data_IF_654388894681
#
_entry.id   IF_654388894681
#
_cell.length_a   1.000
_cell.length_b   1.000
_cell.length_c   1.000
_cell.angle_alpha   90.00
_cell.angle_beta   90.00
_cell.angle_gamma   90.00
#
_symmetry.space_group_name_H-M   'P 1'
#
loop_
_entity.id
_entity.type
_entity.pdbx_description
1 polymer ?
#
# COMPACT_ATOMS: atom_id res chain seq x y z
N UNK A 1 -6.07 3.31 26.28
CA UNK A 1 -7.04 3.44 24.90
C UNK A 1 -7.79 2.08 24.94
N UNK A 2 -8.92 1.90 25.17
CA UNK A 2 -9.20 0.48 24.56
C UNK A 2 -8.74 -0.08 23.43
N UNK A 3 -8.52 -1.00 23.33
CA UNK A 3 -7.56 -1.53 21.92
C UNK A 3 -9.17 -1.88 20.56
N UNK A 4 -10.22 -1.67 21.20
CA UNK A 4 -11.11 -1.70 20.06
C UNK A 4 -10.89 -0.11 19.01
N UNK A 5 -9.84 0.64 19.68
CA UNK A 5 -9.82 1.91 18.81
C UNK A 5 -8.78 2.26 17.86
N UNK A 6 -7.70 0.98 17.57
CA UNK A 6 -6.90 1.45 16.59
C UNK A 6 -6.66 -0.05 16.13
N UNK A 7 -6.82 -0.05 14.63
CA UNK A 7 -6.49 -1.24 14.04
C UNK A 7 -6.21 -0.86 12.61
N UNK A 8 -5.83 -1.92 11.33
CA UNK A 8 -5.16 -1.76 10.13
C UNK A 8 -6.11 -1.80 9.32
N UNK A 9 -6.31 -1.30 8.35
CA UNK A 9 -7.42 -1.16 6.96
C UNK A 9 -6.53 -1.75 5.81
N UNK A 10 -6.83 -3.09 5.46
CA UNK A 10 -6.45 -3.46 3.96
C UNK A 10 -7.78 -3.54 2.91
N UNK A 11 -6.80 -3.04 1.60
CA UNK A 11 -7.92 -3.42 0.57
C UNK A 11 -7.59 -4.09 -0.28
N UNK A 12 -8.20 -5.35 -0.58
CA UNK A 12 -7.71 -6.31 -1.94
C UNK A 12 -9.27 -6.31 -3.13
N UNK A 13 -8.47 -6.41 -3.88
CA UNK A 13 -9.61 -6.77 -5.56
C UNK A 13 -9.16 -7.53 -5.99
N UNK A 14 -9.62 -8.71 -6.14
CA UNK A 14 -9.04 -9.94 -7.03
C UNK A 14 -9.20 -9.33 -8.65
N UNK A 15 -8.05 -9.66 -9.42
CA UNK A 15 -8.38 -10.15 -10.77
C UNK A 15 -8.31 -11.24 -11.52
N UNK A 16 -8.21 -11.43 -12.35
CA UNK A 16 -8.31 -13.28 -13.34
C UNK A 16 -6.27 -13.75 -13.12
N UNK A 17 -5.62 -13.10 -12.90
CA UNK A 17 -4.27 -13.26 -12.44
C UNK A 17 -3.78 -13.24 -11.03
N UNK A 18 -3.82 -12.58 -10.39
CA UNK A 18 -3.53 -12.12 -9.46
C UNK A 18 -4.36 -12.25 -8.15
N UNK A 19 -4.02 -12.67 -6.88
CA UNK A 19 -5.16 -13.01 -6.07
C UNK A 19 -4.39 -11.82 -4.63
N UNK A 20 -5.22 -11.07 -4.92
CA UNK A 20 -4.72 -10.06 -3.65
C UNK A 20 -5.52 -10.28 -2.36
N UNK A 21 -6.49 -11.12 -2.39
CA UNK A 21 -7.23 -11.68 -1.06
C UNK A 21 -6.40 -12.88 -0.66
N UNK A 22 -5.29 -13.33 -1.36
CA UNK A 22 -4.09 -14.25 -0.48
C UNK A 22 -3.38 -13.23 0.02
N UNK A 23 -2.61 -12.08 -1.00
CA UNK A 23 -1.81 -11.09 -0.67
C UNK A 23 -2.24 -10.43 1.00
N UNK A 24 -3.76 -10.27 0.98
CA UNK A 24 -4.34 -9.68 2.33
C UNK A 24 -4.21 -10.42 3.12
N UNK A 25 -4.50 -11.69 2.76
CA UNK A 25 -4.00 -12.93 4.26
C UNK A 25 -2.73 -12.75 4.57
N UNK A 26 -1.72 -13.04 4.01
CA UNK A 26 -0.33 -12.66 4.00
C UNK A 26 0.30 -11.44 4.45
N UNK A 27 -0.24 -10.32 4.81
CA UNK A 27 -0.18 -9.23 4.90
C UNK A 27 -0.56 -9.40 6.35
N UNK A 28 -1.72 -9.52 6.88
CA UNK A 28 -2.71 -9.44 8.25
C UNK A 28 -1.74 -10.45 8.76
N UNK A 29 -1.40 -12.22 8.35
CA UNK A 29 -0.47 -12.45 9.16
C UNK A 29 1.36 -12.11 9.35
N UNK A 30 1.03 -11.55 8.87
CA UNK A 30 2.97 -10.48 9.07
C UNK A 30 2.29 -8.99 10.06
N UNK A 31 1.33 -8.30 9.76
CA UNK A 31 0.55 -7.66 10.93
C UNK A 31 0.05 -7.87 12.34
N UNK A 32 -0.81 -9.02 12.05
CA UNK A 32 -0.44 -9.83 13.68
C UNK A 32 0.84 -10.33 14.13
N UNK A 33 2.01 -10.86 13.65
CA UNK A 33 3.25 -11.45 14.32
C UNK A 33 3.56 -9.87 14.76
N UNK A 34 4.65 -8.52 14.03
CA UNK A 34 5.08 -7.83 14.28
C UNK A 34 4.00 -6.44 14.73
N UNK A 35 2.62 -6.11 14.56
CA UNK A 35 2.11 -4.87 15.20
C UNK A 35 0.81 -5.24 16.04
N UNK A 36 0.46 -6.65 16.34
CA UNK A 36 -0.29 -7.31 16.92
C UNK A 36 -1.34 -6.65 17.34
N UNK A 37 -1.87 -5.86 16.41
CA UNK A 37 -3.15 -5.32 15.87
C UNK A 37 -4.47 -5.73 15.09
N UNK A 38 -5.70 -5.57 15.34
CA UNK A 38 -6.80 -5.61 14.63
C UNK A 38 -6.76 -5.59 13.26
N UNK A 39 -7.27 -6.38 12.62
CA UNK A 39 -7.03 -5.78 10.87
C UNK A 39 -8.94 -6.35 9.98
N UNK A 40 -9.01 -4.78 9.91
CA UNK A 40 -9.84 -4.88 8.56
C UNK A 40 -9.84 -5.14 7.22
N UNK A 41 -10.25 -6.27 6.41
CA UNK A 41 -10.37 -6.59 5.25
C UNK A 41 -11.09 -6.13 4.79
N UNK A 42 -11.52 -4.91 3.56
CA UNK A 42 -12.03 -4.42 2.75
C UNK A 42 -12.27 -5.21 1.30
N UNK A 43 -13.40 -6.31 0.51
CA UNK A 43 -12.89 -6.72 -0.61
C UNK A 43 -14.24 -7.10 -1.36
N UNK A 44 -14.39 -7.32 -2.42
CA UNK A 44 -15.53 -8.18 -3.08
C UNK A 44 -15.60 -9.34 -3.47
N UNK A 45 -14.49 -10.41 -2.34
CA UNK A 45 -14.37 -11.81 -3.14
C UNK A 45 -14.52 -12.30 -1.67
N UNK A 46 -15.62 -11.86 -0.99
CA UNK A 46 -15.62 -12.38 0.85
C UNK A 46 -15.95 -13.69 0.38
N UNK A 47 -17.14 -14.37 -0.56
CA UNK A 47 -16.85 -16.29 -0.49
C UNK A 47 -16.08 -17.07 -0.95
N UNK A 48 -15.26 -16.07 -2.13
CA UNK A 48 -13.63 -17.15 -2.53
C UNK A 48 -12.89 -17.27 -1.23
N UNK A 49 -12.52 -16.20 -0.49
CA UNK A 49 -11.59 -15.80 1.00
C UNK A 49 -12.02 -16.91 2.10
N UNK A 50 -13.50 -17.63 1.91
CA UNK A 50 -14.45 -18.37 2.97
C UNK A 50 -13.78 -19.95 2.14
N UNK A 51 -14.28 -19.78 1.14
CA UNK A 51 -13.78 -20.74 0.51
C UNK A 51 -12.62 -22.02 0.51
N UNK A 52 -11.55 -20.57 -0.39
CA UNK A 52 -10.22 -21.05 -0.43
C UNK A 52 -9.09 -20.58 1.02
N UNK A 53 -9.44 -19.54 1.84
CA UNK A 53 -8.38 -19.55 2.77
C UNK A 53 -9.28 -19.87 4.12
N UNK A 54 -10.06 -20.50 4.57
CA UNK A 54 -10.57 -20.58 5.48
C UNK A 54 -10.01 -20.38 6.75
N UNK A 55 -8.77 -20.45 6.92
CA UNK A 55 -7.87 -19.96 8.09
C UNK A 55 -7.29 -18.28 7.96
N UNK A 56 -7.89 -17.69 7.73
CA UNK A 56 -8.34 -16.47 7.18
C UNK A 56 -8.24 -15.44 8.52
N UNK A 57 -9.44 -16.26 9.47
CA UNK A 57 -9.75 -15.76 10.79
C UNK A 57 -8.88 -15.75 11.74
N UNK A 58 -7.62 -16.91 11.40
CA UNK A 58 -6.45 -16.37 12.54
C UNK A 58 -6.09 -14.97 12.42
N UNK A 59 -5.81 -14.43 11.34
CA UNK A 59 -5.19 -12.91 11.34
C UNK A 59 -5.92 -12.05 10.45
N UNK A 60 -7.23 -11.96 10.10
CA UNK A 60 -8.42 -11.07 9.94
C UNK A 60 -9.74 -10.88 10.65
N UNK A 61 -9.60 -10.04 11.41
CA UNK A 61 -10.96 -9.88 12.62
C UNK A 61 -12.09 -9.72 12.01
N UNK A 62 -11.88 -8.63 10.94
CA UNK A 62 -13.18 -8.01 10.14
C UNK A 62 -13.40 -8.11 8.45
N UNK A 63 -14.61 -8.59 7.88
CA UNK A 63 -14.23 -8.26 6.52
C UNK A 63 -15.41 -7.70 6.32
N UNK A 64 -15.00 -7.06 5.26
CA UNK A 64 -16.10 -5.60 4.61
C UNK A 64 -16.31 -6.05 3.45
N UNK A 65 -17.58 -6.34 3.21
CA UNK A 65 -17.77 -6.32 1.39
C UNK A 65 -17.88 -4.82 1.33
N UNK A 66 -16.94 -4.81 -0.28
CA UNK A 66 -17.04 -3.61 -0.77
C UNK A 66 -17.26 -3.92 -2.43
N UNK A 67 -18.55 -3.67 -3.38
CA UNK A 67 -18.48 -3.82 -4.86
C UNK A 67 -16.68 -3.64 -5.04
N UNK A 68 -16.61 -4.47 -6.60
CA UNK A 68 -15.46 -3.94 -7.23
C UNK A 68 -15.28 -2.85 -7.78
N UNK A 69 -14.15 -1.18 -7.47
CA UNK A 69 -14.00 -0.40 -8.31
C UNK A 69 -13.93 -0.47 -9.31
N UNK A 70 -14.12 0.33 -9.82
CA UNK A 70 -13.76 0.29 -11.90
C UNK A 70 -12.39 0.43 -11.89
N UNK A 71 -11.89 -0.65 -12.60
CA UNK A 71 -10.55 -0.67 -13.16
C UNK A 71 -10.06 -0.18 -14.40
N UNK A 72 -8.32 0.18 -14.37
CA UNK A 72 -8.07 0.25 -15.39
C UNK A 72 -7.04 -0.87 -15.95
N UNK A 73 -6.53 -0.81 -17.24
CA UNK A 73 -5.81 -1.48 -17.43
C UNK A 73 -4.04 -1.28 -17.25
N UNK A 74 -3.15 -2.37 -16.66
CA UNK A 74 -2.04 -1.83 -16.23
C UNK A 74 -1.26 -2.80 -16.76
N UNK A 75 -0.01 -2.63 -17.48
CA UNK A 75 0.89 -3.87 -17.33
C UNK A 75 1.57 -3.83 -16.16
N UNK A 76 1.97 -5.28 -15.47
CA UNK A 76 2.38 -5.93 -14.91
C UNK A 76 3.69 -6.84 -15.13
N UNK A 77 4.62 -6.22 -14.86
CA UNK A 77 5.94 -7.25 -15.11
C UNK A 77 5.74 -8.42 -13.85
N UNK A 78 6.37 -9.14 -14.72
CA UNK A 78 7.25 -10.56 -13.41
C UNK A 78 8.63 -10.56 -13.86
N UNK A 79 9.17 -9.97 -13.33
CA UNK A 79 10.89 -9.60 -13.66
C UNK A 79 11.31 -9.18 -14.78
N UNK A 80 12.45 -9.53 -15.49
CA UNK A 80 13.11 -9.16 -16.38
C UNK A 80 12.53 -9.09 -17.90
N UNK A 81 12.00 -10.23 -18.03
CA UNK A 81 11.39 -11.13 -18.96
C UNK A 81 9.90 -11.20 -19.65
N UNK A 82 9.20 -11.22 -18.59
CA UNK A 82 7.89 -11.45 -18.55
C UNK A 82 7.01 -10.53 -18.14
N UNK A 83 5.60 -9.94 -18.44
CA UNK A 83 5.11 -8.82 -18.44
C UNK A 83 3.06 -9.53 -19.11
N UNK A 84 2.33 -9.04 -18.19
CA UNK A 84 0.97 -9.07 -18.48
C UNK A 84 0.08 -8.12 -18.24
N UNK A 85 -1.04 -7.62 -19.62
CA UNK A 85 -1.55 -6.47 -18.91
C UNK A 85 -3.16 -6.68 -18.26
N UNK A 86 -3.18 -6.37 -17.78
CA UNK A 86 -4.09 -7.14 -16.44
C UNK A 86 -5.28 -5.73 -15.67
N UNK A 87 -6.50 -5.63 -15.34
CA UNK A 87 -7.30 -5.26 -14.92
C UNK A 87 -6.28 -4.87 -13.29
N UNK A 88 -6.10 -3.49 -13.03
CA UNK A 88 -5.73 -3.06 -12.06
C UNK A 88 -6.92 -1.82 -11.29
N UNK A 89 -7.26 -2.52 -9.79
CA UNK A 89 -8.38 -2.14 -8.92
C UNK A 89 -7.97 -1.57 -8.03
N UNK A 90 -7.32 -0.23 -7.81
CA UNK A 90 -6.51 0.57 -6.73
C UNK A 90 -7.40 1.75 -6.56
N UNK A 91 -8.54 1.86 -6.56
CA UNK A 91 -9.27 3.28 -6.21
C UNK A 91 -10.07 3.16 -5.12
N UNK A 92 -10.05 2.24 -4.51
CA UNK A 92 -10.65 2.19 -3.30
C UNK A 92 -10.20 2.63 -1.88
N UNK A 93 -9.68 3.16 -1.70
CA UNK A 93 -8.52 3.61 -0.68
C UNK A 93 -9.11 5.00 -0.44
N UNK A 94 -9.36 5.38 -1.24
CA UNK A 94 -10.46 7.22 -0.80
C UNK A 94 -11.38 6.88 -0.08
N UNK A 95 -11.91 5.98 0.10
CA UNK A 95 -12.62 5.53 0.99
C UNK A 95 -13.06 5.38 2.20
N UNK A 96 -11.32 5.10 2.59
CA UNK A 96 -11.24 4.55 3.87
C UNK A 96 -11.35 4.82 4.88
N UNK A 97 -11.43 6.67 5.07
CA UNK A 97 -12.00 6.97 5.89
C UNK A 97 -13.20 6.72 6.83
N UNK A 98 -14.51 6.52 5.50
CA UNK A 98 -15.76 6.07 5.84
C UNK A 98 -15.81 4.92 6.22
N UNK A 99 -15.14 3.88 5.74
CA UNK A 99 -15.19 2.13 5.45
C UNK A 99 -14.25 1.88 6.81
N UNK A 100 -13.78 2.60 7.29
CA UNK A 100 -12.63 1.88 8.24
C UNK A 100 -13.71 2.09 10.10
N UNK A 101 -13.81 0.66 10.54
CA UNK A 101 -14.52 0.74 11.25
C UNK A 101 -14.00 1.18 12.76
N UNK A 102 -12.26 1.61 12.61
CA UNK A 102 -11.70 1.99 13.79
C UNK A 102 -11.53 3.64 14.12
N UNK A 103 -11.18 3.93 15.03
CA UNK A 103 -10.94 5.64 15.11
C UNK A 103 -9.80 6.24 14.90
N UNK A 104 -8.43 4.96 15.20
CA UNK A 104 -7.63 5.61 14.61
C UNK A 104 -7.14 4.20 13.54
N UNK A 105 -6.40 4.91 12.76
CA UNK A 105 -6.85 3.82 11.83
C UNK A 105 -5.28 4.05 11.01
N UNK A 106 -4.54 2.67 10.49
CA UNK A 106 -3.03 2.10 9.79
C UNK A 106 -3.79 1.73 8.45
N UNK A 107 -3.41 2.29 6.98
CA UNK A 107 -3.95 2.06 5.74
C UNK A 107 -2.99 1.28 5.26
N UNK A 108 -2.87 0.33 5.12
CA UNK A 108 -1.75 -0.59 4.58
C UNK A 108 -1.71 -1.41 3.01
N UNK A 109 -1.04 -1.35 2.22
CA UNK A 109 -1.19 -1.85 0.85
C UNK A 109 -1.07 -3.72 1.01
N UNK A 110 -1.81 -4.13 0.44
CA UNK A 110 -1.79 -5.69 0.48
C UNK A 110 -0.37 -6.49 0.32
N UNK A 111 0.38 -6.21 -0.53
CA UNK A 111 1.63 -6.27 -0.99
C UNK A 111 3.26 -5.40 -0.29
N UNK A 112 2.86 -4.89 1.39
CA UNK A 112 3.78 -4.46 2.12
C UNK A 112 3.41 -5.69 3.17
N UNK A 113 5.51 -5.76 2.98
CA UNK A 113 5.46 -6.57 4.19
C UNK A 113 6.37 -6.16 5.14
N UNK A 114 6.20 -6.63 6.37
CA UNK A 114 6.40 -6.19 7.87
C UNK A 114 7.55 -6.98 8.36
N UNK A 115 8.50 -6.32 9.13
CA UNK A 115 9.41 -7.22 9.55
C UNK A 115 9.93 -6.85 11.21
N UNK A 116 9.64 -5.16 11.41
CA UNK A 116 9.67 -4.57 12.35
C UNK A 116 8.34 -4.15 13.29
N UNK A 117 7.77 -3.37 13.91
CA UNK A 117 6.81 -2.72 14.87
C UNK A 117 7.28 -1.32 14.49
N UNK A 118 8.09 -0.62 13.92
CA UNK A 118 8.31 0.89 13.66
C UNK A 118 6.83 1.46 13.29
N UNK A 119 5.96 0.74 12.60
CA UNK A 119 4.81 1.71 12.36
C UNK A 119 3.81 1.94 13.80
N UNK A 120 3.74 1.02 15.05
CA UNK A 120 3.47 1.48 16.16
C UNK A 120 3.23 2.71 16.90
N UNK A 121 4.86 3.39 16.60
CA UNK A 121 4.91 5.01 16.87
C UNK A 121 3.52 5.84 16.15
N UNK A 122 2.69 5.25 15.05
CA UNK A 122 1.61 6.44 14.12
C UNK A 122 0.71 6.61 15.39
N UNK A 123 0.35 5.62 16.03
CA UNK A 123 -0.36 5.78 17.56
C UNK A 123 -0.16 6.20 18.72
N UNK A 124 0.72 6.71 18.85
CA UNK A 124 1.48 7.51 20.06
C UNK A 124 1.55 8.58 19.76
N UNK A 125 0.86 9.07 18.74
CA UNK A 125 1.23 10.65 18.24
C UNK A 125 -0.16 11.93 18.68
N UNK A 126 -0.14 12.89 18.43
CA UNK A 126 -1.51 13.72 18.27
C UNK A 126 -2.06 14.14 16.97
N UNK A 127 -0.84 13.88 16.06
CA UNK A 127 -1.16 13.87 15.19
C UNK A 127 -2.90 13.29 14.15
N UNK A 128 -3.70 14.19 13.11
CA UNK A 128 -4.79 13.59 12.40
C UNK A 128 -4.35 12.81 11.45
N UNK A 129 -3.37 12.92 10.52
CA UNK A 129 -3.27 12.62 9.24
C UNK A 129 -1.82 12.49 9.26
N UNK A 130 -1.27 11.10 8.74
CA UNK A 130 0.15 10.63 8.58
C UNK A 130 0.29 10.19 7.39
N UNK A 131 1.40 10.22 6.37
CA UNK A 131 1.25 9.53 5.30
C UNK A 131 3.01 8.89 4.67
N UNK A 132 3.01 7.83 4.17
CA UNK A 132 4.77 7.78 3.49
C UNK A 132 5.47 8.47 2.82
N UNK A 133 6.56 9.20 3.18
CA UNK A 133 7.23 10.16 1.94
C UNK A 133 8.72 9.55 1.85
N UNK A 134 9.26 9.21 2.76
CA UNK A 134 10.67 8.59 2.57
C UNK A 134 11.13 7.12 2.17
N UNK A 135 11.33 6.73 1.03
CA UNK A 135 11.81 5.29 0.57
C UNK A 135 12.96 5.26 0.09
N UNK A 136 13.56 3.79 0.38
CA UNK A 136 14.41 3.41 -0.23
C UNK A 136 14.47 2.75 -1.11
N UNK A 137 14.90 2.50 -2.55
CA UNK A 137 14.49 1.63 -3.27
C UNK A 137 15.51 0.38 -3.75
N UNK A 138 14.86 -0.83 -3.61
CA UNK A 138 15.95 -1.97 -3.81
C UNK A 138 16.85 -2.11 -4.86
N UNK A 139 16.42 -1.74 -5.94
CA UNK A 139 17.60 -1.33 -7.33
C UNK A 139 18.50 0.25 -6.99
N UNK A 140 19.45 0.38 -7.06
CA UNK A 140 20.06 1.45 -6.72
C UNK A 140 20.05 2.43 -8.02
N UNK A 141 19.65 1.56 -9.06
CA UNK A 141 19.13 2.20 -10.94
C UNK A 141 17.56 2.39 -11.05
N UNK A 142 16.98 2.24 -9.91
CA UNK A 142 15.60 2.37 -10.14
C UNK A 142 15.03 4.42 -10.18
N UNK A 143 14.30 3.88 -10.57
CA UNK A 143 13.01 5.14 -10.77
C UNK A 143 13.40 6.13 -9.61
N UNK A 144 13.60 7.39 -9.37
CA UNK A 144 13.33 8.14 -8.12
C UNK A 144 12.12 8.56 -8.35
N UNK A 145 11.04 8.24 -7.06
CA UNK A 145 9.64 8.79 -6.91
C UNK A 145 9.33 9.84 -6.28
N UNK A 146 11.21 10.80 -6.05
CA UNK A 146 10.61 11.86 -4.77
C UNK A 146 9.54 12.49 -4.72
N UNK A 147 9.37 12.98 -6.50
CA UNK A 147 8.10 13.83 -7.33
C UNK A 147 7.13 13.24 -8.01
N UNK A 148 5.90 14.02 -7.83
CA UNK A 148 4.53 13.37 -8.39
C UNK A 148 4.85 13.40 -10.18
N UNK A 149 6.00 14.77 -10.49
CA UNK A 149 6.40 14.65 -11.87
C UNK A 149 7.64 15.72 -11.67
N UNK A 150 8.16 15.68 -13.07
CA UNK A 150 9.34 16.31 -13.16
C UNK A 150 9.14 17.90 -12.45
N UNK A 151 9.97 18.03 -11.57
CA UNK A 151 9.95 20.05 -11.18
C UNK A 151 8.94 20.09 -10.42
N UNK A 152 7.58 19.20 -9.94
CA UNK A 152 6.42 19.74 -9.28
C UNK A 152 6.35 19.15 -8.19
N UNK A 153 5.61 18.90 -7.15
CA UNK A 153 5.81 18.70 -5.40
C UNK A 153 6.22 17.19 -5.03
N UNK A 154 6.40 17.38 -3.72
CA UNK A 154 6.70 15.83 -3.45
C UNK A 154 5.54 14.91 -3.54
N UNK A 155 5.98 13.37 -3.75
CA UNK A 155 5.55 12.36 -3.87
C UNK A 155 5.29 11.70 -2.62
N UNK A 156 4.04 11.22 -2.24
CA UNK A 156 3.86 10.75 -0.77
C UNK A 156 3.32 9.27 -0.82
N UNK A 157 3.57 8.18 -0.56
CA UNK A 157 3.03 7.05 -0.76
C UNK A 157 2.20 6.36 0.18
N UNK A 158 0.98 6.50 -0.50
CA UNK A 158 -0.41 5.76 -0.15
C UNK A 158 -0.41 4.98 0.24
N UNK A 159 0.81 4.15 -0.08
CA UNK A 159 0.94 2.59 0.05
C UNK A 159 0.94 2.10 1.79
N UNK A 160 1.77 3.61 2.66
CA UNK A 160 1.16 3.33 4.03
C UNK A 160 0.73 4.79 4.54
N UNK A 161 -0.18 4.57 5.05
CA UNK A 161 -0.97 6.45 5.73
C UNK A 161 -1.89 5.86 6.78
N UNK A 162 -1.47 6.69 7.91
CA UNK A 162 -2.18 6.78 9.13
C UNK A 162 -3.01 7.95 8.95
N UNK A 163 -4.38 7.68 9.94
CA UNK A 163 -5.71 8.82 9.99
C UNK A 163 -6.60 8.38 11.61
N UNK A 164 -6.79 9.59 12.00
CA UNK A 164 -8.34 9.31 13.32
C UNK A 164 -9.06 10.37 12.36
N UNK A 165 -10.33 9.61 13.22
CA UNK A 165 -11.75 9.82 12.71
C UNK A 165 -11.84 11.94 13.07
N UNK A 166 -10.60 12.50 12.39
CA UNK A 166 -11.02 13.90 12.38
C UNK A 166 -11.59 14.55 11.45
N UNK A 167 -11.79 16.00 11.77
CA UNK A 167 -12.02 17.23 10.72
C UNK A 167 -11.17 16.70 9.32
N UNK A 168 -9.87 17.08 10.36
CA UNK A 168 -8.79 17.24 9.41
C UNK A 168 -8.17 16.08 8.54
N UNK A 169 -8.44 15.07 8.88
CA UNK A 169 -8.02 13.94 7.73
C UNK A 169 -9.63 13.73 7.20
N UNK A 170 -10.70 13.31 7.55
CA UNK A 170 -11.91 13.82 6.81
C UNK A 170 -11.97 14.83 5.29
N UNK A 171 -11.27 15.89 5.99
CA UNK A 171 -11.03 16.96 4.72
C UNK A 171 -9.82 16.61 3.57
N UNK A 172 -8.67 15.81 3.89
CA UNK A 172 -8.19 15.01 3.26
C UNK A 172 -8.57 14.21 2.17
N UNK A 173 -9.53 13.16 2.69
CA UNK A 173 -9.85 12.26 1.96
C UNK A 173 -10.94 13.18 0.90
N UNK A 174 -11.79 13.70 1.57
CA UNK A 174 -12.56 14.62 0.89
C UNK A 174 -12.15 15.58 -0.60
N UNK A 175 -10.81 16.03 -0.02
CA UNK A 175 -9.63 16.54 -1.34
C UNK A 175 -9.38 15.22 -2.46
N UNK A 176 -9.30 13.63 -2.03
CA UNK A 176 -8.34 12.39 -2.89
C UNK A 176 -9.86 12.74 -3.69
N UNK A 177 -11.56 12.82 -2.89
CA UNK A 177 -12.07 12.28 -3.79
C UNK A 177 -12.57 13.22 -4.62
N UNK A 178 -12.71 14.79 -4.59
CA UNK A 178 -12.73 15.37 -5.24
C UNK A 178 -11.68 15.72 -6.50
N UNK A 179 -10.07 14.82 -6.12
CA UNK A 179 -8.93 15.37 -6.63
C UNK A 179 -9.41 13.87 -8.56
N UNK A 180 -9.91 12.69 -7.37
CA UNK A 180 -10.54 11.13 -8.25
C UNK A 180 -11.50 11.79 -9.83
N UNK A 181 -12.19 12.64 -8.84
CA UNK A 181 -13.25 12.98 -9.73
C UNK A 181 -13.30 13.78 -11.19
N UNK A 182 -12.04 14.91 -10.93
CA UNK A 182 -11.29 15.82 -11.22
C UNK A 182 -10.07 15.66 -12.09
N UNK A 183 -9.96 14.11 -12.65
CA UNK A 183 -8.35 13.92 -12.18
C UNK A 183 -7.84 14.31 -13.16
N UNK A 184 -8.53 14.24 -14.68
CA UNK A 184 -8.05 14.83 -15.86
C UNK A 184 -7.07 16.67 -15.73
N UNK A 185 -8.26 17.65 -14.64
CA UNK A 185 -7.63 18.88 -14.57
C UNK A 185 -6.22 18.88 -13.45
N UNK A 186 -6.46 18.15 -12.25
CA UNK A 186 -5.30 18.12 -11.16
C UNK A 186 -4.44 17.36 -12.20
N UNK A 187 -4.07 16.35 -13.31
CA UNK A 187 -2.74 15.82 -13.58
C UNK A 187 -2.35 16.91 -14.62
N UNK A 188 -3.27 17.51 -15.11
CA UNK A 188 -2.68 18.82 -16.52
C UNK A 188 -1.98 20.02 -15.12
N UNK A 189 -2.53 20.28 -14.35
CA UNK A 189 -2.32 21.15 -13.20
C UNK A 189 -0.93 20.77 -12.67
N UNK A 190 -0.59 19.35 -12.31
CA UNK A 190 0.39 19.17 -11.74
C UNK A 190 1.22 18.38 -12.88
N UNK A 191 1.47 18.29 -14.41
CA UNK A 191 1.80 17.72 -15.47
C UNK A 191 2.51 16.62 -15.00
N UNK A 192 1.57 15.65 -14.76
CA UNK A 192 1.32 14.64 -14.81
C UNK A 192 1.37 13.59 -16.00
N UNK A 193 2.04 12.74 -16.52
CA UNK A 193 2.16 12.11 -17.98
C UNK A 193 0.79 11.30 -17.31
N UNK A 194 1.16 10.73 -16.26
CA UNK A 194 0.25 9.06 -16.28
C UNK A 194 -1.15 10.00 -16.22
N UNK A 195 -1.81 9.11 -17.18
CA UNK A 195 -3.33 8.73 -17.49
C UNK A 195 -4.04 8.63 -16.50
N UNK A 196 -4.09 7.29 -16.00
CA UNK A 196 -4.62 6.53 -15.18
C UNK A 196 -4.32 7.54 -13.69
N UNK A 197 -5.62 7.06 -12.75
CA UNK A 197 -5.76 7.46 -11.55
C UNK A 197 -4.51 7.04 -10.43
N UNK A 198 -3.62 7.63 -9.93
CA UNK A 198 -2.94 6.67 -8.63
C UNK A 198 -3.24 7.51 -7.39
N UNK A 199 -3.73 6.44 -7.05
CA UNK A 199 -3.71 7.12 -5.04
C UNK A 199 -2.50 7.98 -4.36
N UNK A 200 -1.11 7.53 -4.51
CA UNK A 200 -0.03 8.82 -4.49
C UNK A 200 0.03 9.57 -4.86
N UNK A 201 -0.75 9.81 -6.14
CA UNK A 201 -0.49 11.29 -6.88
C UNK A 201 -1.84 12.29 -6.59
N UNK A 202 -3.00 11.26 -6.24
CA UNK A 202 -3.83 12.11 -5.82
C UNK A 202 -3.68 12.75 -3.71
N UNK A 203 -3.22 11.84 -3.40
CA UNK A 203 -2.72 12.11 -1.61
C UNK A 203 -1.74 13.08 -1.44
N UNK A 204 -0.83 13.13 -2.46
CA UNK A 204 0.20 14.08 -2.89
C UNK A 204 -0.47 15.41 -3.10
N UNK A 205 -1.25 15.51 -3.85
CA UNK A 205 -2.04 16.98 -3.89
C UNK A 205 -2.73 17.52 -3.30
N UNK A 206 -3.66 16.59 -2.39
CA UNK A 206 -4.06 16.94 -1.05
C UNK A 206 -4.08 17.36 -0.02
N UNK A 207 -2.30 16.61 -0.06
CA UNK A 207 -1.51 17.37 1.05
C UNK A 207 -0.55 18.36 0.53
N UNK A 208 -0.66 18.62 -0.38
CA UNK A 208 -0.47 20.24 -1.07
C UNK A 208 -1.14 20.94 -0.81
N UNK A 209 -2.86 20.90 -1.10
CA UNK A 209 -3.52 22.26 -0.84
C UNK A 209 -3.83 22.18 0.23
N UNK A 210 -3.62 21.16 1.06
CA UNK A 210 -3.96 21.42 2.66
C UNK A 210 -2.47 22.07 3.10
N UNK A 211 -1.39 21.85 2.80
CA UNK A 211 -0.59 22.89 3.21
C UNK A 211 0.02 23.97 2.44
N UNK A 212 -1.63 24.66 2.37
CA UNK A 212 -1.65 26.23 1.41
C UNK A 212 -0.81 26.30 0.43
N UNK A 213 -0.79 24.78 -0.55
CA UNK A 213 -0.04 25.04 -1.54
C UNK A 213 1.56 25.33 -1.20
N UNK A 214 2.38 25.22 -0.57
CA UNK A 214 3.28 24.90 -0.07
C UNK A 214 4.35 23.93 0.12
N UNK A 215 5.18 23.31 -0.36
CA UNK A 215 6.17 22.08 -0.84
C UNK A 215 6.64 21.99 0.48
N UNK A 216 7.11 23.29 1.40
CA UNK A 216 8.18 22.86 2.24
C UNK A 216 7.63 22.76 4.20
N UNK A 217 6.41 22.82 3.76
CA UNK A 217 5.59 22.52 5.29
C UNK A 217 6.31 21.54 5.92
N UNK A 218 6.13 21.04 7.22
CA UNK A 218 6.26 20.21 8.47
C UNK A 218 5.21 19.35 8.21
N UNK A 219 4.08 19.49 7.70
CA UNK A 219 2.68 18.83 7.46
C UNK A 219 2.79 18.15 6.00
N UNK A 220 2.02 16.79 6.10
CA UNK A 220 1.56 16.06 7.20
C UNK A 220 3.03 15.33 8.00
N UNK A 221 2.94 15.35 9.11
CA UNK A 221 4.16 14.42 9.92
C UNK A 221 4.14 13.36 9.36
N UNK A 222 5.79 13.00 8.95
CA UNK A 222 5.64 11.67 8.49
C UNK A 222 5.71 10.07 9.11
N UNK A 223 5.09 9.52 8.57
CA UNK A 223 5.31 8.05 9.39
C UNK A 223 6.85 7.30 8.71
N UNK A 224 7.13 6.94 10.21
CA UNK A 224 8.29 6.48 9.87
C UNK A 224 8.25 5.14 9.92
N UNK A 225 8.13 4.86 8.29
CA UNK A 225 8.11 3.46 8.39
C UNK A 225 9.69 2.54 7.49
N UNK A 226 10.50 3.29 7.29
CA UNK A 226 11.74 2.74 6.59
C UNK A 226 11.48 1.52 5.74
N UNK A 227 10.76 2.47 5.02
CA UNK A 227 10.61 1.78 3.36
C UNK A 227 11.33 1.30 2.65
N UNK A 228 11.38 -0.18 1.82
CA UNK A 228 12.11 -0.51 0.78
C UNK A 228 11.27 -0.59 -0.15
N UNK A 229 11.03 -0.15 -1.23
CA UNK A 229 10.72 -0.24 -2.31
C UNK A 229 11.09 -1.15 -3.62
N UNK A 230 10.58 -2.70 -3.52
CA UNK A 230 10.92 -3.14 -4.97
C UNK A 230 10.11 -3.21 -5.96
N UNK A 231 10.60 -2.60 -7.33
CA UNK A 231 9.91 -2.90 -8.50
C UNK A 231 9.33 -3.91 -8.77
N UNK A 232 8.17 -4.16 -9.74
CA UNK A 232 7.95 -5.30 -10.34
C UNK A 232 8.51 -6.26 -11.88
N UNK A 233 9.97 -5.43 -11.36
CA UNK A 233 10.95 -5.59 -12.39
C UNK A 233 11.77 -6.61 -11.26
N UNK A 234 11.52 -6.72 -10.56
CA UNK A 234 12.44 -7.38 -8.85
C UNK A 234 11.97 -8.53 -8.98
N UNK A 235 12.22 -9.57 -8.29
CA UNK A 235 11.92 -11.41 -8.07
C UNK A 235 12.10 -11.59 -6.64
N UNK A 236 10.98 -11.59 -5.83
CA UNK A 236 11.09 -12.27 -4.19
C UNK A 236 11.39 -13.46 -4.86
N UNK A 237 12.16 -13.63 -3.79
CA UNK A 237 13.05 -15.47 -3.86
C UNK A 237 12.39 -15.91 -2.47
N UNK A 238 12.63 -15.48 -1.21
CA UNK A 238 12.21 -15.95 0.27
C UNK A 238 11.88 -15.18 0.89
N UNK A 239 10.93 -15.27 1.94
CA UNK A 239 10.46 -14.49 3.35
C UNK A 239 11.03 -15.89 4.55
N UNK A 240 11.53 -14.87 5.53
CA UNK A 240 11.38 -15.56 6.85
C UNK A 240 10.73 -14.63 7.37
N UNK A 241 11.28 -14.78 9.02
CA UNK A 241 10.90 -13.88 9.90
C UNK A 241 11.19 -12.43 10.20
N UNK A 242 12.64 -12.42 10.29
CA UNK A 242 13.23 -11.34 9.84
C UNK A 242 13.45 -11.19 8.55
N UNK A 243 13.56 -11.32 7.72
CA UNK A 243 14.00 -11.08 6.21
C UNK A 243 13.77 -11.03 5.64
N UNK A 244 13.68 -10.38 4.20
CA UNK A 244 13.07 -11.02 2.82
C UNK A 244 14.67 -10.61 1.66
N UNK A 245 14.63 -11.62 0.92
CA UNK A 245 15.62 -11.72 -0.42
C UNK A 245 15.12 -11.55 -1.47
N UNK A 246 15.40 -10.95 -1.98
CA UNK A 246 15.23 -10.42 -3.31
C UNK A 246 16.18 -10.46 -4.60
N UNK A 247 15.77 -10.72 -5.71
CA UNK A 247 16.92 -10.77 -6.91
C UNK A 247 16.30 -8.75 -7.35
N UNK A 248 17.17 -7.97 -7.31
CA UNK A 248 17.36 -6.51 -7.41
C UNK A 248 17.73 -6.32 -9.15
N UNK A 249 16.63 -6.31 -9.80
CA UNK A 249 16.53 -6.34 -11.34
C UNK A 249 18.07 -4.79 -11.65
N UNK A 250 19.29 -5.09 -12.83
CA UNK A 250 20.37 -4.09 -13.06
C UNK A 250 20.56 -4.17 -14.01
N UNK A 251 20.12 -3.52 -15.18
CA UNK A 251 19.89 -3.88 -16.48
C UNK A 251 19.59 -4.70 -17.28
N UNK A 252 20.21 -5.73 -17.51
CA UNK A 252 19.58 -6.99 -18.17
C UNK A 252 19.95 -8.23 -17.34
N UNK A 253 20.18 -8.01 -15.87
CA UNK A 253 20.55 -9.52 -15.07
C UNK A 253 20.19 -8.68 -13.80
N UNK A 254 20.67 -9.48 -12.68
CA UNK A 254 19.76 -9.64 -11.24
C UNK A 254 20.98 -9.48 -10.22
N UNK A 255 21.00 -8.47 -9.10
CA UNK A 255 21.82 -8.84 -8.01
C UNK A 255 21.09 -9.30 -6.85
N UNK A 256 21.64 -10.42 -6.02
CA UNK A 256 20.86 -10.72 -4.57
C UNK A 256 20.89 -9.90 -3.91
N UNK A 257 19.68 -9.01 -3.08
CA UNK A 257 19.80 -8.51 -1.94
C UNK A 257 19.07 -9.46 -0.72
N UNK A 258 19.52 -8.96 0.70
CA UNK A 258 19.39 -8.90 1.67
C UNK A 258 18.99 -7.84 2.23
N UNK A 259 17.73 -7.99 2.39
CA UNK A 259 16.66 -6.49 3.44
C UNK A 259 16.41 -7.94 4.63
N UNK A 260 16.83 -6.57 6.05
CA UNK A 260 16.74 -7.20 7.44
C UNK A 260 15.91 -6.17 8.25
N UNK A 261 14.91 -6.48 9.39
CA UNK A 261 14.03 -5.67 10.03
C UNK A 261 13.44 -4.72 9.46
N UNK A 262 13.45 -4.13 8.02
CA UNK A 262 12.85 -3.63 7.28
C UNK A 262 10.95 -3.81 6.98
N UNK A 263 10.57 -2.39 6.55
CA UNK A 263 9.53 -2.50 5.58
C UNK A 263 9.78 -2.46 3.84
N UNK A 264 8.79 -3.97 3.90
CA UNK A 264 9.23 -3.85 2.25
C UNK A 264 7.79 -3.55 1.52
N UNK A 265 7.89 -3.19 0.40
CA UNK A 265 7.16 -2.73 -0.35
C UNK A 265 7.16 -3.77 -1.64
N UNK A 266 6.46 -5.01 -2.10
CA UNK A 266 6.87 -5.88 -3.03
C UNK A 266 6.14 -5.82 -4.26
N UNK A 267 6.45 -4.83 -5.02
CA UNK A 267 5.44 -4.64 -6.47
C UNK A 267 5.02 -5.66 -7.65
N UNK A 268 6.18 -6.75 -7.30
CA UNK A 268 6.10 -7.53 -8.10
C UNK A 268 4.91 -8.58 -7.70
N UNK A 269 3.71 -8.91 -8.16
CA UNK A 269 2.48 -9.74 -7.46
C UNK A 269 2.31 -11.16 -7.91
N UNK A 270 3.34 -11.36 -9.16
CA UNK A 270 3.38 -12.81 -9.37
C UNK A 270 4.50 -13.33 -8.51
N UNK A 271 5.90 -13.21 -8.11
CA UNK A 271 6.79 -13.39 -6.97
C UNK A 271 6.11 -13.45 -5.76
N UNK A 272 5.41 -12.70 -5.47
CA UNK A 272 4.62 -12.68 -4.26
C UNK A 272 4.05 -13.89 -3.71
N UNK A 273 2.86 -13.46 -5.39
CA UNK A 273 1.59 -14.85 -5.15
C UNK A 273 2.62 -16.23 -4.78
N UNK A 274 3.38 -16.24 -5.52
CA UNK A 274 4.47 -17.77 -5.98
C UNK A 274 4.68 -18.14 -4.52
N UNK A 275 5.21 -17.40 -3.87
CA UNK A 275 5.56 -17.10 -2.39
C UNK A 275 4.96 -17.18 -1.81
N UNK A 276 3.39 -17.51 -1.10
CA UNK A 276 2.57 -17.14 -0.20
C UNK A 276 1.92 -18.45 -1.18
N UNK A 277 1.64 -19.03 -2.24
CA UNK A 277 1.46 -20.28 -2.30
C UNK A 277 1.97 -21.34 -1.76
N UNK A 278 3.14 -21.44 -1.82
CA UNK A 278 4.18 -22.37 -0.88
C UNK A 278 4.12 -21.99 0.45
N UNK A 279 3.82 -21.09 1.02
CA UNK A 279 3.88 -21.00 3.16
C UNK A 279 2.22 -21.16 3.03
N UNK A 280 1.36 -21.42 2.17
CA UNK A 280 -0.11 -21.22 2.28
C UNK A 280 -0.40 -23.03 2.25
N UNK A 281 0.75 -23.94 1.66
CA UNK A 281 0.70 -25.34 1.22
C UNK A 281 0.37 -26.13 2.45
N UNK A 282 1.20 -25.24 3.85
CA UNK A 282 1.83 -26.23 4.89
C UNK A 282 0.41 -25.23 6.04
N UNK A 283 -0.83 -24.49 6.01
CA UNK A 283 -1.28 -24.13 6.80
C UNK A 283 -3.00 -24.73 6.62
#
# INVERSE_FOLDING_TARGET
MNSGDRGVLLFAFNNNHIDYAKQAIYCAKRIKTHLNLPVQLVTDSVEYIESEYPFYKNYIDVVTYQPSPQGSIKTFNDGLYSSKRLEWKNCARIDAYNISIFENTLVIDTDLLLFNDKLLSCFDTTEDFMIAKHHELVNINGINFDRVSDKTIPMYWATILYFTKSDTAKTVFDLVAHIKENYNYYRTAYNIVETKFRNDFAFSIAVHMMSGFESSTEWPKQLNSDMWVSTDRDVLIDIDDTTVKLLAHKSWDYLPVKLTDATVHVMNKFSLNSFIDKEFENE
#
